data_IF_207615364656
#
_entry.id   IF_207615364656
#
_cell.length_a   1.000
_cell.length_b   1.000
_cell.length_c   1.000
_cell.angle_alpha   90.00
_cell.angle_beta   90.00
_cell.angle_gamma   90.00
#
_symmetry.space_group_name_H-M   'P 1'
#
loop_
_entity.id
_entity.type
_entity.pdbx_description
1 polymer ?
#
# COMPACT_ATOMS: atom_id res chain seq x y z
N UNK A 1 -51.99 30.05 -12.66
CA UNK A 1 -51.18 29.13 -13.69
C UNK A 1 -49.85 29.53 -13.92
N UNK A 2 -48.59 29.44 -12.96
CA UNK A 2 -47.96 28.35 -12.36
C UNK A 2 -46.59 28.34 -13.84
N UNK A 3 -45.47 28.97 -13.10
CA UNK A 3 -44.18 28.61 -13.27
C UNK A 3 -43.46 29.23 -15.34
N UNK A 4 -42.38 30.17 -15.37
CA UNK A 4 -41.37 29.86 -15.74
C UNK A 4 -40.01 31.18 -15.58
N UNK A 5 -39.14 30.67 -14.89
CA UNK A 5 -37.89 31.70 -15.17
C UNK A 5 -37.02 31.35 -14.19
N UNK A 6 -35.93 30.64 -14.64
CA UNK A 6 -35.32 30.04 -13.41
C UNK A 6 -33.97 30.56 -13.44
N UNK A 7 -34.06 30.57 -11.91
CA UNK A 7 -32.98 31.60 -11.52
C UNK A 7 -31.56 31.31 -12.23
N UNK A 8 -30.56 32.23 -12.61
CA UNK A 8 -29.27 32.74 -13.62
C UNK A 8 -28.51 31.69 -12.13
N UNK A 9 -28.58 30.35 -12.12
CA UNK A 9 -27.42 29.36 -11.14
C UNK A 9 -25.96 30.01 -12.16
N UNK A 10 -24.89 30.38 -10.46
CA UNK A 10 -23.75 30.73 -10.72
C UNK A 10 -23.02 29.69 -11.44
N UNK A 11 -22.21 29.96 -12.46
CA UNK A 11 -21.57 29.73 -13.13
C UNK A 11 -19.93 29.52 -12.45
N UNK A 12 -20.16 28.83 -11.66
CA UNK A 12 -18.46 28.54 -10.34
C UNK A 12 -17.84 27.67 -11.35
N UNK A 13 -17.10 28.69 -11.97
CA UNK A 13 -15.83 28.32 -12.63
C UNK A 13 -14.92 27.64 -11.38
N UNK A 14 -15.24 26.14 -10.94
CA UNK A 14 -14.24 25.22 -10.48
C UNK A 14 -12.87 25.41 -11.34
N UNK A 15 -12.14 26.14 -10.91
CA UNK A 15 -10.71 26.35 -11.66
C UNK A 15 -10.27 24.42 -10.86
N UNK A 16 -10.69 23.67 -11.80
CA UNK A 16 -9.44 22.72 -11.71
C UNK A 16 -7.80 23.15 -11.31
N UNK A 17 -7.42 23.19 -10.01
CA UNK A 17 -6.47 23.37 -9.22
C UNK A 17 -6.02 21.73 -9.75
N UNK A 18 -6.25 21.13 -10.44
CA UNK A 18 -5.20 19.91 -10.72
C UNK A 18 -3.71 20.29 -10.05
N UNK A 19 -3.08 20.91 -9.46
CA UNK A 19 -2.12 20.92 -8.83
C UNK A 19 -1.45 19.88 -8.67
N UNK A 20 0.14 19.92 -9.26
CA UNK A 20 0.37 18.55 -9.87
C UNK A 20 0.81 18.13 -8.50
N UNK A 21 0.42 16.68 -8.26
CA UNK A 21 0.52 16.22 -7.05
C UNK A 21 2.36 15.40 -6.92
N UNK A 22 3.24 16.18 -6.86
CA UNK A 22 4.70 15.75 -7.17
C UNK A 22 4.71 14.05 -6.58
N UNK A 23 5.57 13.66 -7.77
CA UNK A 23 5.61 12.41 -8.25
C UNK A 23 6.00 11.68 -6.57
N UNK A 24 6.71 12.15 -5.84
CA UNK A 24 6.97 12.05 -4.34
C UNK A 24 5.78 11.93 -3.10
N UNK A 25 4.43 12.57 -3.18
CA UNK A 25 3.23 12.65 -3.09
C UNK A 25 2.38 11.56 -3.23
N UNK A 26 2.44 11.11 -4.82
CA UNK A 26 1.71 9.96 -5.24
C UNK A 26 2.55 8.88 -4.25
N UNK A 27 3.85 8.76 -4.20
CA UNK A 27 4.92 7.35 -3.91
C UNK A 27 4.53 7.75 -2.62
N UNK A 28 4.13 8.12 -1.57
CA UNK A 28 4.08 8.62 -0.08
C UNK A 28 2.97 7.78 -0.06
N UNK A 29 1.79 8.70 -0.40
CA UNK A 29 0.60 7.69 -0.53
C UNK A 29 -0.12 6.07 -0.46
N UNK A 30 1.31 5.78 -2.16
CA UNK A 30 1.18 4.39 -2.21
C UNK A 30 1.97 3.59 -1.21
N UNK A 31 2.93 3.98 -0.63
CA UNK A 31 3.19 3.71 0.85
C UNK A 31 2.58 2.99 1.81
N UNK A 32 1.73 4.17 2.23
CA UNK A 32 0.58 4.37 3.43
C UNK A 32 -0.02 3.56 3.55
N UNK A 33 -1.27 3.43 1.87
CA UNK A 33 -1.83 2.26 1.59
C UNK A 33 -1.43 1.35 1.64
N UNK A 34 -0.60 0.51 1.40
CA UNK A 34 0.21 -0.81 1.17
C UNK A 34 0.46 -1.26 3.04
N UNK A 35 1.13 0.06 3.71
CA UNK A 35 0.97 -0.02 5.45
C UNK A 35 -0.20 -0.41 6.06
N UNK A 36 -0.86 0.44 5.82
CA UNK A 36 -2.57 0.58 6.79
C UNK A 36 -3.02 -0.93 6.31
N UNK A 37 -3.43 -0.80 4.67
CA UNK A 37 -3.87 -2.58 4.48
C UNK A 37 -3.19 -3.74 5.05
N UNK A 38 -1.52 -3.96 4.91
CA UNK A 38 -1.22 -4.79 5.54
C UNK A 38 -1.40 -4.94 6.98
N UNK A 39 -1.33 -3.70 8.05
CA UNK A 39 -2.18 -4.08 9.14
C UNK A 39 -3.21 -4.27 9.85
N UNK A 40 -3.69 -3.69 9.05
CA UNK A 40 -5.52 -4.02 9.56
C UNK A 40 -5.57 -5.65 8.81
N UNK A 41 -5.02 -6.02 7.90
CA UNK A 41 -5.16 -7.84 7.84
C UNK A 41 -4.20 -8.91 8.60
N UNK A 42 -3.64 -8.10 9.20
CA UNK A 42 -2.44 -8.82 9.87
C UNK A 42 -2.69 -8.72 11.29
N UNK A 43 -3.85 -8.16 11.48
CA UNK A 43 -4.00 -8.43 12.70
C UNK A 43 -5.24 -8.92 13.14
N UNK A 44 -6.11 -8.95 11.80
CA UNK A 44 -7.35 -10.06 11.82
C UNK A 44 -6.54 -11.35 11.84
N UNK A 45 -5.63 -11.69 10.87
CA UNK A 45 -4.64 -13.12 10.87
C UNK A 45 -4.48 -13.48 12.27
N UNK A 46 -4.26 -12.50 13.29
CA UNK A 46 -3.27 -12.79 15.22
C UNK A 46 -4.40 -12.32 15.72
N UNK A 47 -5.83 -11.44 15.49
CA UNK A 47 -6.58 -11.91 16.69
C UNK A 47 -7.40 -13.02 16.74
N UNK A 48 -6.92 -14.07 16.29
CA UNK A 48 -7.56 -15.95 16.83
C UNK A 48 -6.32 -16.21 17.31
N UNK A 49 -6.48 -16.58 18.70
CA UNK A 49 -5.95 -17.39 19.61
C UNK A 49 -6.54 -18.41 20.02
N UNK A 50 -5.54 -19.71 19.77
CA UNK A 50 -4.38 -19.68 19.10
C UNK A 50 -3.75 -20.25 17.64
N UNK A 51 -3.51 -19.04 17.39
CA UNK A 51 -2.63 -18.88 15.90
C UNK A 51 -2.73 -20.27 15.00
N UNK A 52 -3.78 -20.40 14.14
CA UNK A 52 -3.81 -22.18 13.69
C UNK A 52 -2.46 -21.81 12.27
N UNK A 53 -1.87 -23.19 11.90
CA UNK A 53 -0.95 -23.03 11.17
C UNK A 53 -1.34 -22.81 9.95
N UNK A 54 -2.47 -22.87 9.66
CA UNK A 54 -3.04 -22.08 8.44
C UNK A 54 -2.83 -20.48 8.59
N UNK A 55 -3.40 -20.07 9.54
CA UNK A 55 -3.51 -18.59 9.41
C UNK A 55 -1.27 -18.31 9.60
N UNK A 56 -0.24 -18.59 9.63
CA UNK A 56 0.94 -19.28 9.35
C UNK A 56 1.53 -19.10 7.61
N UNK A 57 0.77 -19.90 7.07
CA UNK A 57 0.96 -19.52 5.44
C UNK A 57 -0.02 -18.02 4.69
N UNK A 58 -1.39 -17.73 5.59
CA UNK A 58 -1.94 -16.45 5.19
C UNK A 58 -1.15 -15.65 5.79
N UNK A 59 -0.37 -14.95 6.82
CA UNK A 59 0.56 -14.75 7.21
C UNK A 59 1.60 -13.89 6.24
N UNK A 60 2.19 -15.31 5.84
CA UNK A 60 3.82 -15.35 4.58
C UNK A 60 2.68 -14.66 3.13
N UNK A 61 1.69 -15.17 3.16
CA UNK A 61 1.27 -14.84 1.27
C UNK A 61 0.82 -12.97 1.76
N UNK A 62 0.54 -12.94 2.82
CA UNK A 62 0.08 -11.38 3.11
C UNK A 62 1.32 -10.35 2.75
N UNK A 63 2.57 -10.89 3.46
CA UNK A 63 3.75 -10.30 3.40
C UNK A 63 4.35 -10.23 1.98
N UNK A 64 4.28 -11.76 1.43
CA UNK A 64 4.53 -11.51 -0.26
C UNK A 64 3.57 -10.30 -1.21
N UNK A 65 2.49 -10.08 -0.74
CA UNK A 65 1.70 -9.17 -1.20
C UNK A 65 2.22 -7.49 -0.68
N UNK A 66 2.53 -7.59 0.49
CA UNK A 66 2.99 -6.19 1.13
C UNK A 66 4.44 -5.52 0.28
N UNK A 67 4.95 -6.82 0.35
CA UNK A 67 6.37 -6.45 -0.60
C UNK A 67 6.53 -6.34 -1.59
N UNK A 68 5.19 -6.91 -1.96
CA UNK A 68 4.86 -6.86 -4.28
C UNK A 68 4.42 -4.92 -3.87
N UNK A 69 3.70 -4.99 -3.46
CA UNK A 69 2.94 -3.74 -2.98
C UNK A 69 3.80 -2.34 -3.00
N UNK A 70 4.65 -2.10 -2.04
CA UNK A 70 5.72 -1.56 -1.90
C UNK A 70 6.82 -1.44 -3.18
N UNK A 71 6.86 -2.63 -3.41
CA UNK A 71 7.83 -2.80 -4.29
C UNK A 71 7.62 -1.84 -5.74
N UNK A 72 6.15 -1.98 -6.01
CA UNK A 72 5.33 -1.29 -7.11
C UNK A 72 5.41 0.09 -6.75
N UNK A 73 5.65 0.56 -5.47
CA UNK A 73 5.47 1.70 -5.24
C UNK A 73 6.79 2.77 -5.46
N UNK A 74 7.88 1.88 -5.34
CA UNK A 74 9.51 2.04 -5.12
C UNK A 74 9.88 2.19 -6.79
N UNK A 75 8.85 1.58 -7.63
CA UNK A 75 9.42 1.16 -8.74
C UNK A 75 8.52 2.29 -9.78
N UNK A 76 7.28 2.89 -9.10
CA UNK A 76 6.42 3.83 -10.08
C UNK A 76 7.44 5.05 -10.94
N UNK A 77 8.14 5.76 -10.06
CA UNK A 77 9.47 6.53 -10.82
C UNK A 77 10.31 6.18 -11.13
N UNK A 78 10.95 5.01 -11.21
CA UNK A 78 11.98 4.45 -12.31
C UNK A 78 12.07 4.34 -13.51
N UNK A 79 12.81 4.36 -14.59
CA UNK A 79 13.15 4.33 -15.93
C UNK A 79 12.87 2.40 -15.98
N UNK A 80 12.25 2.38 -16.94
CA UNK A 80 11.75 0.55 -17.59
C UNK A 80 13.02 -0.37 -16.98
N UNK A 81 13.88 0.34 -17.82
CA UNK A 81 15.12 -0.40 -17.79
C UNK A 81 16.00 -1.14 -16.59
N UNK A 82 15.39 0.28 -15.55
CA UNK A 82 16.27 -0.02 -14.36
C UNK A 82 15.35 -0.97 -12.83
N UNK A 83 14.10 -1.09 -13.74
CA UNK A 83 12.91 -1.60 -12.94
C UNK A 83 13.07 -3.07 -12.59
N UNK A 84 13.75 -3.94 -13.56
CA UNK A 84 13.75 -5.24 -13.23
C UNK A 84 14.83 -5.72 -11.96
N UNK A 85 15.90 -5.41 -12.04
CA UNK A 85 16.92 -5.61 -10.60
C UNK A 85 16.36 -5.14 -9.98
N UNK A 86 16.12 -3.48 -9.67
CA UNK A 86 15.42 -2.83 -8.56
C UNK A 86 14.72 -3.07 -8.15
N UNK A 87 13.50 -3.95 -8.55
CA UNK A 87 12.53 -4.24 -8.01
C UNK A 87 12.67 -6.05 -7.31
N UNK A 88 13.60 -6.76 -7.89
CA UNK A 88 13.83 -8.00 -7.35
C UNK A 88 14.62 -7.86 -5.68
N UNK A 89 15.43 -6.86 -5.78
CA UNK A 89 16.57 -6.09 -4.68
C UNK A 89 15.49 -5.84 -3.84
N UNK A 90 14.29 -4.90 -4.16
CA UNK A 90 13.46 -4.15 -3.21
C UNK A 90 12.73 -5.71 -2.50
N UNK A 91 12.37 -5.99 -3.35
CA UNK A 91 11.00 -7.02 -2.82
C UNK A 91 11.82 -8.58 -2.23
N UNK A 92 13.33 -8.65 -2.53
CA UNK A 92 13.97 -9.86 -1.55
C UNK A 92 14.37 -9.44 -0.16
N UNK A 93 14.83 -7.58 0.12
CA UNK A 93 15.38 -7.00 0.87
C UNK A 93 13.68 -6.75 2.00
N UNK A 94 12.49 -6.77 1.76
CA UNK A 94 11.42 -6.39 2.52
C UNK A 94 11.04 -7.68 2.68
N UNK A 95 10.98 -8.91 2.63
CA UNK A 95 11.06 -10.44 2.97
C UNK A 95 12.01 -10.64 4.00
N UNK A 96 13.13 -10.45 3.38
CA UNK A 96 14.33 -10.69 4.77
C UNK A 96 13.80 -9.58 6.26
N UNK A 97 13.77 -8.85 5.48
CA UNK A 97 13.19 -7.59 6.85
C UNK A 97 12.29 -8.07 8.11
N UNK A 98 10.69 -8.84 7.10
CA UNK A 98 9.74 -9.51 7.84
C UNK A 98 9.90 -10.85 8.23
N UNK A 99 11.44 -11.66 7.67
CA UNK A 99 11.45 -13.03 8.65
C UNK A 99 12.82 -12.23 9.09
N UNK A 100 13.30 -11.93 9.69
CA UNK A 100 13.98 -11.58 10.57
C UNK A 100 12.99 -10.55 11.74
N UNK A 101 12.28 -9.85 11.55
CA UNK A 101 11.17 -9.49 12.69
C UNK A 101 10.93 -10.70 13.07
N UNK A 102 10.76 -12.11 12.78
CA UNK A 102 9.62 -13.12 12.91
C UNK A 102 11.14 -14.26 13.77
N UNK A 103 12.18 -14.08 13.48
CA UNK A 103 13.35 -14.90 13.86
C UNK A 103 14.04 -14.40 15.32
N UNK A 104 13.88 -12.61 15.42
CA UNK A 104 14.06 -11.93 16.60
C UNK A 104 12.94 -12.36 17.80
N UNK A 105 11.80 -12.79 17.31
CA UNK A 105 10.52 -12.84 18.66
C UNK A 105 10.73 -14.78 18.67
N UNK A 106 11.64 -15.14 17.88
CA UNK A 106 11.51 -16.81 18.48
C UNK A 106 12.71 -16.76 19.94
N UNK A 107 11.95 -17.07 21.02
CA UNK A 107 12.86 -17.71 22.43
C UNK A 107 14.25 -18.56 21.76
N UNK A 108 15.13 -18.27 21.74
CA UNK A 108 16.11 -19.31 21.50
C UNK A 108 16.22 -20.14 23.00
N UNK A 109 15.93 -21.08 22.97
CA UNK A 109 16.08 -22.21 24.01
C UNK A 109 17.64 -22.39 24.06
#
# INVERSE_FOLDING_TARGET
>A
MITRGFAVLALVVAFATAAGASNDDAEKQCYASAINSFIAQKQRLLSVIPVPVGSRIAIRRLEEQFCSQTTQCATASMAKDAISLAASAIFDRCLQNEAKEVYDLVPRR
#
